data_IF_681039256772
#
_entry.id   IF_681039256772
#
_cell.length_a   1.000
_cell.length_b   1.000
_cell.length_c   1.000
_cell.angle_alpha   90.00
_cell.angle_beta   90.00
_cell.angle_gamma   90.00
#
_symmetry.space_group_name_H-M   'P 1'
#
loop_
_entity.id
_entity.type
_entity.pdbx_description
1 polymer ?
#
# COMPACT_ATOMS: atom_id res chain seq x y z
N UNK A 1 7.55 13.77 2.49
CA UNK A 1 6.34 12.96 3.56
C UNK A 1 7.07 11.94 3.93
N UNK A 2 5.87 11.66 5.55
CA UNK A 2 6.59 10.42 5.75
C UNK A 2 4.92 9.04 5.72
N UNK A 3 5.25 7.73 5.85
CA UNK A 3 4.55 7.13 5.60
C UNK A 3 3.14 7.27 6.12
N UNK A 4 2.89 8.05 6.96
CA UNK A 4 1.37 8.07 8.15
C UNK A 4 0.98 9.35 6.81
N UNK A 5 1.88 10.49 6.45
CA UNK A 5 0.85 11.37 5.76
C UNK A 5 0.66 10.61 4.39
N UNK A 6 1.57 9.71 3.78
CA UNK A 6 1.30 9.23 2.69
C UNK A 6 0.29 8.36 2.97
N UNK A 7 -0.26 7.83 3.60
CA UNK A 7 -1.74 6.70 3.79
C UNK A 7 -2.40 7.73 4.64
N UNK A 8 -2.35 8.75 5.32
CA UNK A 8 -3.63 9.91 5.22
C UNK A 8 -4.16 10.63 3.70
N UNK A 9 -2.93 10.98 2.81
CA UNK A 9 -3.12 11.23 1.59
C UNK A 9 -4.13 10.30 0.70
N UNK A 10 -3.79 8.86 0.77
CA UNK A 10 -4.29 8.00 0.02
C UNK A 10 -6.13 7.77 0.49
N UNK A 11 -6.35 7.53 1.61
CA UNK A 11 -7.37 7.46 2.60
C UNK A 11 -8.26 9.01 2.26
N UNK A 12 -7.80 10.21 1.99
CA UNK A 12 -9.03 11.57 1.80
C UNK A 12 -8.91 11.34 0.06
N UNK A 13 -7.78 10.93 -0.74
CA UNK A 13 -8.15 10.88 -2.20
C UNK A 13 -9.63 10.59 -2.28
N UNK A 14 -10.22 11.04 -3.88
CA UNK A 14 -11.15 11.05 -4.40
C UNK A 14 -10.94 9.55 -5.53
N UNK A 15 -11.93 8.81 -5.63
CA UNK A 15 -12.19 8.00 -6.11
C UNK A 15 -11.51 7.35 -7.70
N UNK A 16 -10.95 6.21 -7.77
CA UNK A 16 -10.25 5.96 -8.80
C UNK A 16 -8.54 5.24 -8.29
N UNK A 17 -7.79 5.12 -9.45
CA UNK A 17 -6.60 4.60 -9.73
C UNK A 17 -5.85 5.61 -9.46
N UNK A 18 -5.86 6.97 -9.41
CA UNK A 18 -4.98 7.85 -9.35
C UNK A 18 -4.68 8.06 -8.21
N UNK A 19 -5.22 7.62 -7.39
CA UNK A 19 -4.91 7.17 -6.08
C UNK A 19 -3.66 6.52 -5.54
N UNK A 20 -4.31 5.00 -6.16
CA UNK A 20 -3.23 4.19 -6.26
C UNK A 20 -1.32 4.68 -6.60
N UNK A 21 -2.03 4.98 -7.65
CA UNK A 21 -1.12 6.13 -8.74
C UNK A 21 -0.04 6.77 -7.87
N UNK A 22 -0.83 7.50 -6.75
CA UNK A 22 -0.13 8.80 -6.15
C UNK A 22 0.87 7.86 -4.62
N UNK A 23 -0.34 6.65 -4.20
CA UNK A 23 0.45 5.94 -3.22
C UNK A 23 1.82 5.42 -3.55
N UNK A 24 1.77 4.31 -4.95
CA UNK A 24 3.21 3.57 -5.25
C UNK A 24 4.30 4.24 -5.29
N UNK A 25 3.67 5.58 -6.10
CA UNK A 25 5.14 6.76 -6.56
C UNK A 25 5.70 7.51 -4.89
N UNK A 26 4.95 7.60 -4.30
CA UNK A 26 5.41 8.45 -2.78
C UNK A 26 5.77 7.12 -1.62
N UNK A 27 5.22 5.78 -2.58
CA UNK A 27 6.36 4.84 -1.20
C UNK A 27 7.92 4.86 -1.81
N UNK A 28 7.62 4.23 -3.17
CA UNK A 28 9.28 4.36 -3.89
C UNK A 28 9.34 5.20 -3.86
N UNK A 29 9.78 6.44 -3.10
CA UNK A 29 10.09 7.65 -3.43
C UNK A 29 10.74 7.41 -1.76
N UNK A 30 9.69 7.12 -0.56
CA UNK A 30 9.95 6.91 0.42
C UNK A 30 11.08 6.10 0.93
N UNK A 31 10.96 4.85 -0.01
CA UNK A 31 12.05 3.59 -0.41
C UNK A 31 13.41 4.07 -0.50
N UNK A 32 13.50 5.33 -1.26
CA UNK A 32 15.02 5.69 -1.29
C UNK A 32 15.41 6.58 -0.32
N UNK A 33 14.25 7.45 0.60
CA UNK A 33 14.79 8.27 1.45
C UNK A 33 15.05 7.31 2.98
N UNK A 34 14.67 6.45 3.39
CA UNK A 34 14.36 5.42 4.46
C UNK A 34 14.89 4.52 3.85
N UNK A 35 16.20 3.93 3.46
CA UNK A 35 16.28 2.51 3.51
C UNK A 35 16.36 1.66 4.56
N UNK A 36 16.85 1.78 5.93
CA UNK A 36 16.52 0.75 6.54
C UNK A 36 14.73 0.12 6.91
N UNK A 37 13.40 0.96 6.56
CA UNK A 37 12.54 0.35 6.26
C UNK A 37 12.03 -0.04 4.54
N UNK A 38 13.03 0.11 4.10
CA UNK A 38 12.72 -0.18 2.31
C UNK A 38 11.73 -1.11 2.05
N UNK A 39 11.82 -2.23 2.74
CA UNK A 39 11.01 -3.82 2.05
C UNK A 39 9.90 -3.15 2.63
N UNK A 40 9.59 -2.78 3.80
CA UNK A 40 7.83 -2.18 3.94
C UNK A 40 7.39 -1.28 2.93
N UNK A 41 8.04 -0.51 2.73
CA UNK A 41 7.51 0.61 1.53
C UNK A 41 7.50 0.00 0.27
N UNK A 42 8.44 -0.78 -0.38
CA UNK A 42 8.34 -1.84 -1.45
C UNK A 42 6.89 -2.54 -1.61
N UNK A 43 6.77 -3.37 -0.45
CA UNK A 43 5.31 -4.08 -0.62
C UNK A 43 4.43 -3.69 -1.06
N UNK A 44 3.87 -2.12 -0.08
CA UNK A 44 2.98 -1.26 -0.60
C UNK A 44 2.70 -0.96 -2.17
N UNK A 45 4.12 -0.29 -2.14
CA UNK A 45 4.75 0.25 -3.60
C UNK A 45 4.03 -0.69 -5.01
N UNK A 46 4.50 -2.00 -4.69
CA UNK A 46 4.38 -2.99 -5.41
C UNK A 46 3.19 -3.32 -5.30
N UNK A 47 2.06 -3.52 -5.02
CA UNK A 47 0.95 -3.64 -4.02
C UNK A 47 -0.01 -2.65 -5.10
N UNK A 48 0.47 -1.64 -4.93
CA UNK A 48 -0.20 -0.34 -5.07
C UNK A 48 -0.44 -0.13 -6.67
N UNK A 49 0.50 -0.50 -7.07
CA UNK A 49 1.29 -0.19 -8.68
C UNK A 49 0.70 -1.73 -9.40
N UNK A 50 0.45 -2.62 -9.28
CA UNK A 50 -0.09 -4.12 -9.77
C UNK A 50 -1.71 -3.65 -10.04
N UNK A 51 -2.75 -2.86 -9.36
CA UNK A 51 -3.76 -2.58 -9.26
C UNK A 51 -3.71 -1.42 -10.21
N UNK A 52 -2.85 -0.21 -10.47
CA UNK A 52 -2.86 0.68 -11.38
C UNK A 52 -2.27 -0.09 -12.80
N UNK A 53 -1.38 -1.17 -13.11
CA UNK A 53 -1.29 -1.76 -14.03
C UNK A 53 -1.99 -2.44 -14.73
N UNK A 54 -2.98 -2.83 -13.53
CA UNK A 54 -4.34 -3.96 -14.05
C UNK A 54 -5.00 -2.78 -14.57
N UNK A 55 -5.94 -1.89 -13.83
CA UNK A 55 -6.67 -1.09 -13.88
C UNK A 55 -7.14 0.40 -14.82
N UNK A 56 -5.86 0.82 -14.84
CA UNK A 56 -5.41 2.26 -15.06
C UNK A 56 -6.42 2.52 -16.62
N UNK A 57 -6.88 2.15 -17.45
CA UNK A 57 -7.47 2.31 -18.38
C UNK A 57 -8.78 1.41 -18.71
N UNK A 58 -9.57 0.99 -17.23
CA UNK A 58 -10.32 0.02 -16.70
C UNK A 58 -11.78 0.98 -16.77
N UNK A 59 -12.79 1.13 -16.73
CA UNK A 59 -14.06 1.62 -16.36
C UNK A 59 -14.17 0.54 -14.86
N UNK A 60 -13.82 1.05 -13.99
CA UNK A 60 -14.32 0.29 -12.74
C UNK A 60 -15.67 0.51 -11.91
N UNK A 61 -16.14 -0.32 -11.20
CA UNK A 61 -17.65 -0.02 -10.55
C UNK A 61 -16.92 0.47 -9.50
N UNK A 62 -17.64 1.34 -8.91
CA UNK A 62 -17.40 1.71 -7.32
C UNK A 62 -17.19 0.94 -6.44
N UNK A 63 -18.25 -0.12 -6.22
CA UNK A 63 -17.74 -1.39 -5.48
C UNK A 63 -16.17 -1.70 -5.39
N UNK A 64 -15.96 -2.02 -6.55
CA UNK A 64 -14.39 -3.00 -6.64
C UNK A 64 -13.46 -1.88 -6.34
N UNK A 65 -13.85 -0.85 -6.71
CA UNK A 65 -12.84 0.44 -6.08
C UNK A 65 -12.63 0.74 -4.52
N UNK A 66 -13.85 0.41 -4.04
CA UNK A 66 -14.06 0.68 -2.37
C UNK A 66 -13.20 -0.72 -1.98
N UNK A 67 -14.24 -2.00 -2.65
CA UNK A 67 -13.10 -2.83 -1.62
C UNK A 67 -11.50 -2.92 -1.99
N UNK A 68 -11.07 -2.66 -3.17
CA UNK A 68 -9.60 -2.36 -3.57
C UNK A 68 -8.93 -1.33 -2.55
N UNK A 69 -10.16 -0.62 -2.25
CA UNK A 69 -8.94 0.69 -1.32
C UNK A 69 -9.16 -0.14 0.15
N UNK A 70 -10.16 -0.57 0.56
CA UNK A 70 -10.54 -1.70 1.75
C UNK A 70 -9.22 -2.27 2.23
N UNK A 71 -9.12 -2.68 1.25
CA UNK A 71 -7.78 -3.73 1.43
C UNK A 71 -6.19 -2.87 1.42
N UNK A 72 -6.27 -2.15 0.47
CA UNK A 72 -4.75 -1.55 0.55
C UNK A 72 -4.62 -1.19 2.07
N UNK A 73 -5.80 -0.34 2.56
CA UNK A 73 -6.08 0.49 3.67
C UNK A 73 -5.81 -0.40 4.64
N UNK A 74 -6.20 -1.69 4.85
CA UNK A 74 -5.90 -2.87 5.95
C UNK A 74 -4.16 -3.30 6.05
N UNK A 75 -3.54 -2.72 4.69
CA UNK A 75 -2.12 -3.33 4.69
C UNK A 75 -1.25 -1.78 4.91
N UNK A 76 -2.07 -1.07 4.50
CA UNK A 76 -1.09 0.49 5.25
C UNK A 76 -1.19 0.61 6.82
N UNK A 77 -2.29 0.25 7.45
CA UNK A 77 -2.25 0.25 8.76
C UNK A 77 -1.47 -0.66 9.57
N UNK A 78 -1.12 -1.83 8.41
CA UNK A 78 0.29 -3.02 9.64
C UNK A 78 1.03 -2.64 9.11
N UNK A 79 1.78 -1.54 8.07
CA UNK A 79 3.10 -1.17 7.75
C UNK A 79 3.42 0.08 8.97
N UNK A 80 2.33 0.54 9.47
CA UNK A 80 2.04 1.93 10.43
C UNK A 80 2.57 1.33 11.72
N UNK A 81 1.63 0.31 12.00
CA UNK A 81 2.14 -0.62 12.96
C UNK A 81 3.53 -1.19 13.21
N UNK A 82 3.83 -1.75 12.00
CA UNK A 82 5.37 -2.29 11.90
C UNK A 82 6.38 -1.53 11.93
N UNK A 83 6.26 -0.20 11.73
CA UNK A 83 6.68 1.23 11.82
C UNK A 83 6.88 1.62 12.99
N UNK A 84 5.99 1.35 13.83
CA UNK A 84 6.03 1.84 15.14
C UNK A 84 6.72 0.48 16.14
N UNK A 85 6.82 -0.61 15.60
CA UNK A 85 7.30 -1.77 16.41
C UNK A 85 9.14 -1.64 16.01
N UNK A 86 9.48 -2.58 17.68
CA UNK A 86 10.64 -3.49 17.10
C UNK A 86 10.88 -4.69 16.34
N UNK A 87 12.51 -4.30 16.15
CA UNK A 87 12.86 -5.11 14.75
C UNK A 87 12.28 -6.17 14.52
N UNK A 88 11.83 -7.30 15.48
CA UNK A 88 11.49 -8.34 15.31
C UNK A 88 10.46 -8.43 15.24
N UNK A 89 9.28 -7.45 15.66
CA UNK A 89 7.84 -7.74 15.31
C UNK A 89 7.61 -6.73 14.15
N UNK A 90 8.44 -5.67 14.15
CA UNK A 90 8.16 -4.77 12.01
C UNK A 90 8.84 -6.19 11.63
N UNK A 91 9.78 -7.42 11.35
CA UNK A 91 9.83 -7.91 10.77
C UNK A 91 8.55 -9.25 10.22
N UNK A 92 7.84 -9.87 11.38
CA UNK A 92 6.72 -10.39 11.51
C UNK A 92 5.74 -9.74 11.02
N UNK A 93 5.44 -8.42 10.82
CA UNK A 93 4.14 -7.48 10.45
C UNK A 93 4.55 -7.32 8.98
N UNK A 94 5.85 -7.56 8.61
CA UNK A 94 5.76 -7.67 7.10
C UNK A 94 5.63 -8.36 6.50
N UNK A 95 6.02 -9.83 6.82
CA UNK A 95 5.85 -11.31 6.48
C UNK A 95 4.42 -11.19 6.17
N UNK A 96 3.92 -10.91 7.33
CA UNK A 96 2.45 -11.23 7.15
C UNK A 96 1.40 -10.23 6.20
N UNK A 97 2.12 -9.18 6.15
CA UNK A 97 1.68 -7.94 4.45
C UNK A 97 2.05 -9.07 3.38
N UNK A 98 3.61 -9.31 3.07
CA UNK A 98 3.76 -10.17 1.84
C UNK A 98 2.97 -11.36 1.88
N UNK A 99 2.80 -12.10 2.94
CA UNK A 99 1.83 -12.82 2.71
C UNK A 99 0.62 -13.06 2.00
N UNK A 100 -0.24 -12.18 2.83
CA UNK A 100 -1.62 -11.62 2.72
C UNK A 100 -1.39 -10.87 1.19
N UNK A 101 -0.59 -10.27 0.83
CA UNK A 101 -0.64 -9.77 -0.70
C UNK A 101 -0.38 -10.81 -1.69
N UNK A 102 0.09 -11.59 -1.60
CA UNK A 102 0.36 -12.83 -2.71
C UNK A 102 -0.68 -13.94 -2.67
N UNK A 103 -1.30 -14.37 -1.28
CA UNK A 103 -1.92 -14.82 -1.11
C UNK A 103 -3.77 -15.25 -0.95
N UNK A 104 -4.18 -13.62 -0.50
CA UNK A 104 -5.26 -13.50 -0.19
C UNK A 104 -5.73 -12.33 -0.92
N UNK A 105 -5.15 -11.38 -1.71
CA UNK A 105 -5.78 -9.80 -2.22
C UNK A 105 -5.59 -10.62 -3.81
N UNK A 106 -7.01 -10.63 -4.30
CA UNK A 106 -7.48 -10.89 -5.39
C UNK A 106 -7.02 -9.54 -6.69
N UNK A 107 -7.76 -8.62 -5.86
CA UNK A 107 -8.08 -7.33 -6.37
C UNK A 107 -6.62 -6.68 -7.15
N UNK A 108 -5.59 -7.01 -6.71
CA UNK A 108 -4.36 -6.08 -7.18
C UNK A 108 -3.52 -7.04 -8.34
#
# INVERSE_FOLDING_TARGET
MNFKQITDQFNESSLGTDAFKTLYKSAFDLMKADPDNASLYFVIGTAARAFVMRYEDQGLSGEFVDEARATMHRMNAKILAALASDPAQRLRLLSEVAMDYEWNVTAF
#
